data_IF_150825974135
#
_entry.id   IF_150825974135
#
_cell.length_a   1.000
_cell.length_b   1.000
_cell.length_c   1.000
_cell.angle_alpha   90.00
_cell.angle_beta   90.00
_cell.angle_gamma   90.00
#
_symmetry.space_group_name_H-M   'P 1'
#
loop_
_entity.id
_entity.type
_entity.pdbx_description
1 polymer ?
#
# COMPACT_ATOMS: atom_id res chain seq x y z
N UNK A 1 1.20 -0.31 -2.72
CA UNK A 1 0.51 -1.05 -3.67
C UNK A 1 0.86 -1.76 -4.41
N UNK A 2 1.77 -3.36 -4.32
CA UNK A 2 2.42 -3.97 -4.59
C UNK A 2 1.65 -4.42 -6.39
N UNK A 3 2.20 -4.36 -7.25
CA UNK A 3 1.87 -5.03 -8.66
C UNK A 3 1.89 -6.46 -7.57
N UNK A 4 0.16 -7.30 -7.56
CA UNK A 4 0.55 -8.75 -7.41
C UNK A 4 1.04 -9.48 -8.41
N UNK A 5 2.09 -10.86 -8.29
CA UNK A 5 2.03 -11.86 -9.15
C UNK A 5 0.82 -11.97 -10.13
N UNK A 6 0.71 -12.26 -11.54
CA UNK A 6 -0.70 -12.24 -11.72
C UNK A 6 -1.71 -13.31 -11.60
N UNK A 7 -2.21 -13.16 -10.43
CA UNK A 7 -3.11 -14.12 -9.95
C UNK A 7 -4.73 -14.10 -11.20
N UNK A 8 -5.42 -14.92 -11.66
CA UNK A 8 -6.62 -15.01 -12.26
C UNK A 8 -7.41 -15.35 -11.46
N UNK A 9 -7.42 -14.13 -10.64
CA UNK A 9 -8.91 -14.26 -9.43
C UNK A 9 -10.41 -13.46 -10.37
N UNK A 10 -11.67 -14.96 -10.39
CA UNK A 10 -12.58 -14.12 -10.79
C UNK A 10 -13.27 -13.28 -10.15
N UNK A 11 -13.37 -11.71 -10.15
CA UNK A 11 -13.87 -11.06 -9.44
C UNK A 11 -15.79 -10.62 -9.65
N UNK A 12 -15.99 -12.02 -10.24
CA UNK A 12 -17.70 -11.36 -10.70
C UNK A 12 -18.78 -11.87 -9.60
N UNK A 13 -18.19 -12.37 -8.56
CA UNK A 13 -19.79 -12.92 -7.73
C UNK A 13 -20.36 -12.05 -7.19
N UNK A 14 -19.52 -10.85 -7.19
CA UNK A 14 -19.97 -9.77 -5.96
C UNK A 14 -20.97 -8.84 -6.25
N UNK A 15 -20.59 -8.39 -7.12
CA UNK A 15 -21.92 -7.21 -8.26
C UNK A 15 -23.33 -7.79 -8.67
N UNK A 16 -23.75 -8.77 -8.77
CA UNK A 16 -24.63 -9.51 -9.38
C UNK A 16 -26.24 -9.25 -8.35
N UNK A 17 -25.76 -8.37 -7.61
CA UNK A 17 -27.50 -8.47 -6.93
C UNK A 17 -27.49 -6.67 -5.94
N UNK A 18 -26.82 -5.41 -6.51
CA UNK A 18 -27.02 -4.55 -6.12
C UNK A 18 -28.41 -4.02 -6.78
N UNK A 19 -29.21 -3.44 -5.80
CA UNK A 19 -30.17 -2.69 -6.29
C UNK A 19 -29.57 -1.43 -6.85
N UNK A 20 -30.45 -1.14 -8.27
CA UNK A 20 -29.83 -0.03 -9.04
C UNK A 20 -30.44 1.37 -8.11
N UNK A 21 -31.37 1.47 -7.22
CA UNK A 21 -32.08 3.22 -6.90
C UNK A 21 -32.01 2.82 -5.24
N UNK A 22 -31.43 3.10 -4.00
CA UNK A 22 -30.92 4.02 -3.14
C UNK A 22 -31.77 4.26 -2.59
N UNK A 23 -33.11 4.97 -3.22
CA UNK A 23 -34.73 4.91 -3.05
C UNK A 23 -35.57 3.77 -2.19
N UNK A 24 -35.16 2.84 -2.82
CA UNK A 24 -36.03 1.34 -2.19
C UNK A 24 -35.44 0.83 -1.35
N UNK A 25 -34.26 1.41 -0.88
CA UNK A 25 -33.78 0.89 0.89
C UNK A 25 -34.58 1.72 1.90
N UNK A 26 -35.29 2.93 1.46
CA UNK A 26 -35.83 3.62 2.85
C UNK A 26 -37.57 3.72 2.12
N UNK A 27 -38.56 3.36 3.30
CA UNK A 27 -39.71 3.59 2.59
C UNK A 27 -40.27 5.37 2.76
N UNK A 28 -40.21 6.03 1.83
CA UNK A 28 -40.72 7.22 1.45
C UNK A 28 -42.24 6.96 1.75
N UNK A 29 -42.50 7.81 3.13
CA UNK A 29 -43.80 7.71 3.79
C UNK A 29 -44.13 9.29 2.73
N UNK A 30 -44.88 9.29 2.01
CA UNK A 30 -45.73 10.27 1.46
C UNK A 30 -46.91 11.11 2.03
N UNK A 31 -47.12 10.66 3.26
CA UNK A 31 -48.45 10.92 3.54
C UNK A 31 -48.41 12.58 3.67
N UNK A 32 -49.45 13.56 3.14
CA UNK A 32 -49.77 14.44 3.27
C UNK A 32 -50.10 15.33 4.75
N UNK A 33 -50.45 14.12 5.28
CA UNK A 33 -51.27 14.99 6.87
C UNK A 33 -50.16 14.90 7.86
N UNK A 34 -49.43 13.46 7.69
CA UNK A 34 -47.85 13.58 8.66
C UNK A 34 -46.70 14.60 8.19
N UNK A 35 -46.94 15.39 6.88
CA UNK A 35 -45.49 16.81 6.46
C UNK A 35 -46.49 17.52 7.39
N UNK A 36 -47.74 17.92 7.31
CA UNK A 36 -48.42 19.38 7.38
C UNK A 36 -48.79 19.14 9.17
N UNK A 37 -48.53 17.97 10.14
CA UNK A 37 -48.49 17.60 11.21
C UNK A 37 -47.26 18.55 11.50
N UNK A 38 -45.96 17.87 10.92
CA UNK A 38 -45.03 18.63 11.56
C UNK A 38 -43.89 19.80 10.89
N UNK A 39 -44.79 20.57 10.39
CA UNK A 39 -44.63 21.64 9.49
C UNK A 39 -44.34 22.99 10.53
N UNK A 40 -44.66 22.84 11.67
CA UNK A 40 -45.17 23.45 13.00
C UNK A 40 -44.49 23.15 14.36
N UNK A 41 -44.01 21.78 14.17
CA UNK A 41 -43.21 21.58 15.36
C UNK A 41 -41.78 21.23 14.84
N UNK A 42 -40.85 21.97 15.66
CA UNK A 42 -39.46 22.22 15.63
C UNK A 42 -39.06 21.18 16.33
N UNK A 43 -37.93 20.36 15.44
CA UNK A 43 -37.17 19.27 15.76
C UNK A 43 -36.08 19.89 16.15
N UNK A 44 -35.82 20.07 17.31
CA UNK A 44 -34.67 20.11 18.20
C UNK A 44 -33.97 18.60 17.78
N UNK A 45 -32.77 18.08 16.68
CA UNK A 45 -32.30 17.39 16.88
C UNK A 45 -30.85 17.27 17.98
N UNK A 46 -31.02 16.68 19.03
CA UNK A 46 -29.82 17.11 19.85
C UNK A 46 -29.13 16.10 19.27
N UNK A 47 -28.76 16.27 18.55
CA UNK A 47 -27.26 15.25 18.01
C UNK A 47 -26.49 15.82 19.37
N UNK A 48 -27.08 14.56 20.59
CA UNK A 48 -26.05 14.80 21.82
C UNK A 48 -24.65 14.13 20.79
N UNK A 49 -23.33 14.94 20.65
CA UNK A 49 -22.24 14.71 20.82
C UNK A 49 -21.94 13.54 21.62
N UNK A 50 -22.57 12.35 21.18
CA UNK A 50 -22.67 10.53 21.45
C UNK A 50 -20.42 10.53 21.83
N UNK A 51 -19.85 11.15 22.88
CA UNK A 51 -18.45 11.02 23.18
C UNK A 51 -18.38 9.79 23.18
N UNK A 52 -17.75 9.08 21.55
CA UNK A 52 -17.78 7.65 21.86
C UNK A 52 -16.23 7.47 22.83
N UNK A 53 -16.61 6.88 23.90
CA UNK A 53 -15.99 6.66 24.71
C UNK A 53 -14.89 5.46 23.96
N UNK A 54 -13.39 6.09 23.95
CA UNK A 54 -12.28 5.73 23.39
C UNK A 54 -12.37 4.27 23.75
N UNK A 55 -12.81 3.25 22.80
CA UNK A 55 -12.70 1.89 23.21
C UNK A 55 -11.00 1.61 22.88
N UNK A 56 -10.58 1.45 24.17
CA UNK A 56 -8.76 1.19 24.12
C UNK A 56 -9.06 -0.31 23.02
N UNK A 57 -8.29 0.23 22.14
CA UNK A 57 -8.03 -0.76 20.89
C UNK A 57 -7.02 -1.89 21.77
N UNK A 58 -7.16 -3.01 21.60
CA UNK A 58 -6.75 -4.12 21.75
C UNK A 58 -5.54 -4.09 21.58
N UNK A 59 -4.43 -3.87 22.74
CA UNK A 59 -3.02 -4.04 22.66
C UNK A 59 -2.39 -4.99 21.10
N UNK A 60 -2.05 -4.13 20.10
CA UNK A 60 -1.95 -5.76 19.35
C UNK A 60 -0.83 -6.47 19.66
N UNK A 61 -1.30 -7.41 19.11
CA UNK A 61 -0.08 -8.54 19.86
C UNK A 61 0.90 -8.56 18.71
N UNK A 62 2.35 -8.25 19.22
CA UNK A 62 3.35 -7.88 17.92
C UNK A 62 4.11 -7.02 19.37
N UNK A 63 5.86 -7.46 18.65
CA UNK A 63 6.79 -6.86 18.94
C UNK A 63 6.60 -5.28 18.48
N UNK A 64 6.93 -4.36 20.00
CA UNK A 64 7.18 -2.85 19.37
C UNK A 64 8.19 -2.70 18.64
N UNK A 65 8.57 -1.86 18.59
CA UNK A 65 9.48 -0.93 17.84
C UNK A 65 11.01 -1.32 18.54
N UNK A 66 10.65 -0.94 19.85
CA UNK A 66 12.21 -1.33 20.53
C UNK A 66 12.52 -2.41 20.63
N UNK A 67 11.41 -3.55 20.75
CA UNK A 67 11.70 -5.31 20.82
C UNK A 67 12.06 -5.53 19.49
N UNK A 68 11.91 -5.08 18.40
CA UNK A 68 12.05 -5.32 16.94
C UNK A 68 13.56 -4.64 16.95
N UNK A 69 14.06 -3.47 17.25
CA UNK A 69 15.14 -3.19 16.89
C UNK A 69 16.45 -4.04 18.09
N UNK A 70 15.97 -4.12 19.04
CA UNK A 70 16.35 -5.17 19.69
C UNK A 70 16.97 -6.75 19.62
N UNK A 71 15.98 -7.03 18.76
CA UNK A 71 15.38 -8.47 18.20
C UNK A 71 16.76 -8.66 16.29
N UNK A 72 17.06 -7.48 16.32
CA UNK A 72 17.52 -7.22 14.59
C UNK A 72 16.65 -7.87 13.92
N UNK A 73 15.54 -7.83 14.39
CA UNK A 73 14.55 -8.51 13.22
C UNK A 73 14.57 -7.92 11.76
N UNK A 74 15.06 -6.86 11.41
CA UNK A 74 15.13 -6.31 10.07
C UNK A 74 16.87 -6.30 9.66
N UNK A 75 17.60 -6.96 10.48
CA UNK A 75 19.15 -6.51 9.41
C UNK A 75 19.06 -7.95 9.24
N UNK A 76 20.28 -8.08 8.50
CA UNK A 76 20.50 -9.39 7.23
C UNK A 76 21.62 -9.71 8.27
N UNK A 77 21.59 -11.11 8.37
CA UNK A 77 22.72 -11.37 9.00
C UNK A 77 24.24 -11.31 7.79
N UNK A 78 25.67 -11.18 8.74
CA UNK A 78 26.55 -10.69 8.29
C UNK A 78 27.14 -11.74 7.24
N UNK A 79 26.58 -12.81 7.12
CA UNK A 79 27.24 -14.62 6.41
C UNK A 79 26.41 -14.20 4.78
N UNK A 80 25.41 -13.72 4.91
CA UNK A 80 24.62 -13.59 3.98
C UNK A 80 24.70 -11.79 3.33
N UNK A 81 25.24 -10.74 3.59
CA UNK A 81 25.54 -10.25 2.99
C UNK A 81 27.20 -9.64 2.15
N UNK A 82 26.89 -10.94 1.27
CA UNK A 82 27.93 -10.90 0.42
C UNK A 82 27.75 -10.83 -1.18
N UNK A 83 28.08 -10.18 -1.79
CA UNK A 83 27.29 -9.46 -2.97
C UNK A 83 27.26 -10.86 -4.05
N UNK A 84 27.97 -11.80 -3.93
CA UNK A 84 27.71 -12.81 -4.70
C UNK A 84 25.92 -14.01 -4.10
N UNK A 85 25.75 -13.46 -2.87
CA UNK A 85 24.18 -13.80 -2.95
C UNK A 85 23.44 -13.17 -3.12
N UNK A 86 23.36 -12.21 -3.56
CA UNK A 86 22.45 -10.68 -4.45
C UNK A 86 22.57 -11.22 -5.82
N UNK A 87 23.69 -11.55 -7.00
CA UNK A 87 23.55 -11.86 -8.24
C UNK A 87 22.82 -12.39 -8.69
N UNK A 88 22.48 -13.84 -7.97
CA UNK A 88 21.03 -14.62 -8.42
C UNK A 88 20.01 -13.81 -8.20
N UNK A 89 19.76 -12.88 -7.46
CA UNK A 89 18.92 -12.18 -7.35
C UNK A 89 18.40 -10.90 -8.35
N UNK A 90 19.69 -10.70 -8.78
CA UNK A 90 19.54 -9.30 -9.80
C UNK A 90 19.22 -9.98 -11.33
N UNK A 91 19.60 -11.71 -11.34
CA UNK A 91 19.39 -12.11 -12.29
C UNK A 91 18.20 -12.29 -12.89
N UNK A 92 17.54 -13.00 -11.49
CA UNK A 92 15.90 -13.05 -11.73
C UNK A 92 14.90 -11.55 -11.79
N UNK A 93 15.43 -10.13 -11.37
CA UNK A 93 14.78 -9.36 -11.35
C UNK A 93 15.07 -8.53 -12.52
N UNK A 94 16.08 -8.92 -13.05
CA UNK A 94 16.11 -8.61 -14.91
C UNK A 94 15.24 -9.57 -15.87
N UNK A 95 15.60 -10.36 -15.57
CA UNK A 95 14.45 -11.30 -16.45
C UNK A 95 12.86 -10.54 -15.82
N UNK A 96 12.26 -10.48 -15.08
CA UNK A 96 11.54 -9.96 -14.24
C UNK A 96 10.52 -8.75 -14.97
N UNK A 97 11.98 -7.70 -14.66
CA UNK A 97 11.87 -6.63 -15.40
C UNK A 97 11.61 -6.43 -17.27
N UNK A 98 12.15 -7.18 -17.66
CA UNK A 98 11.78 -7.42 -19.15
C UNK A 98 10.80 -7.83 -19.32
N UNK A 99 10.58 -8.77 -18.92
CA UNK A 99 8.88 -8.95 -19.18
C UNK A 99 7.94 -8.04 -19.01
N UNK A 100 7.75 -7.50 -17.66
CA UNK A 100 6.69 -6.10 -17.38
C UNK A 100 7.37 -5.11 -18.32
N UNK A 101 8.25 -5.01 -18.59
CA UNK A 101 8.27 -3.71 -19.68
C UNK A 101 8.35 -4.09 -21.19
N UNK A 102 8.15 -5.35 -21.20
CA UNK A 102 8.33 -5.83 -22.88
C UNK A 102 7.01 -5.25 -23.73
N UNK A 103 5.83 -4.65 -23.37
CA UNK A 103 4.68 -4.30 -24.20
C UNK A 103 4.24 -2.74 -23.79
N UNK A 104 5.65 -2.33 -22.38
CA UNK A 104 4.80 -1.05 -22.06
C UNK A 104 5.70 0.29 -22.67
N UNK A 105 5.49 1.27 -23.12
CA UNK A 105 6.03 2.42 -23.80
C UNK A 105 5.85 3.99 -23.32
N UNK A 106 6.62 4.64 -23.09
CA UNK A 106 6.37 6.12 -23.21
C UNK A 106 6.31 5.97 -21.41
N UNK A 107 5.45 6.55 -20.84
CA UNK A 107 5.11 6.78 -19.52
C UNK A 107 4.19 5.57 -18.86
N UNK A 108 3.57 4.92 -19.72
CA UNK A 108 2.87 3.40 -18.97
C UNK A 108 4.10 2.65 -18.69
N UNK A 109 5.25 2.64 -19.23
CA UNK A 109 6.51 2.02 -18.41
C UNK A 109 7.29 2.36 -17.03
N UNK A 110 7.09 3.78 -17.55
CA UNK A 110 7.53 4.59 -16.00
C UNK A 110 6.36 4.58 -14.78
N UNK A 111 5.09 4.29 -15.29
CA UNK A 111 3.85 3.54 -14.17
C UNK A 111 4.36 2.47 -13.72
N UNK A 112 4.93 1.72 -14.90
CA UNK A 112 4.80 0.35 -14.60
C UNK A 112 6.30 -0.25 -13.66
N UNK A 113 7.21 0.52 -13.64
CA UNK A 113 8.53 0.67 -12.95
C UNK A 113 8.09 0.83 -11.43
N UNK A 114 7.49 2.07 -11.69
CA UNK A 114 7.21 2.37 -10.45
C UNK A 114 6.59 1.54 -9.70
N UNK A 115 5.46 0.81 -10.00
CA UNK A 115 4.51 -0.30 -9.08
C UNK A 115 5.21 -1.89 -9.05
N UNK A 116 6.76 -2.37 -9.92
CA UNK A 116 7.40 -3.12 -9.86
C UNK A 116 7.97 -2.57 -8.48
N UNK A 117 8.33 -4.16 -7.97
CA UNK A 117 9.85 -4.10 -7.05
C UNK A 117 10.86 -3.97 -7.48
N UNK A 118 11.88 -3.30 -6.54
CA UNK A 118 13.00 -3.04 -6.99
C UNK A 118 14.33 -3.53 -6.25
N UNK A 119 13.50 -4.84 -5.45
CA UNK A 119 14.92 -5.83 -4.58
C UNK A 119 15.24 -6.08 -6.07
N UNK A 120 16.83 -6.43 -5.76
CA UNK A 120 17.86 -6.89 -6.94
C UNK A 120 17.88 -5.78 -7.83
N UNK A 121 17.37 -5.16 -7.77
CA UNK A 121 17.56 -4.01 -9.02
C UNK A 121 19.42 -3.13 -9.02
N UNK A 122 20.27 -3.39 -9.74
CA UNK A 122 21.20 -2.60 -9.84
C UNK A 122 21.27 -1.05 -10.25
N UNK A 123 21.62 -0.24 -8.71
CA UNK A 123 21.39 1.26 -9.38
C UNK A 123 22.78 1.83 -8.69
N UNK A 124 22.96 3.13 -9.72
CA UNK A 124 24.12 3.94 -9.14
C UNK A 124 23.67 5.30 -8.91
N UNK A 125 24.12 6.02 -7.61
CA UNK A 125 23.70 7.42 -7.49
C UNK A 125 24.57 8.55 -8.28
N UNK A 126 23.94 8.75 -9.34
CA UNK A 126 24.14 10.15 -10.22
C UNK A 126 24.40 11.91 -9.54
N UNK A 127 23.21 11.47 -9.25
CA UNK A 127 23.10 13.27 -8.01
C UNK A 127 22.59 12.63 -7.16
N UNK A 128 22.39 13.78 -5.77
CA UNK A 128 22.39 13.79 -4.59
C UNK A 128 22.92 15.13 -3.87
N UNK A 129 22.32 15.48 -3.06
CA UNK A 129 22.17 16.95 -1.99
C UNK A 129 23.73 16.67 -1.07
N UNK A 130 23.81 14.92 -0.82
CA UNK A 130 25.53 14.48 -0.37
C UNK A 130 25.95 13.97 -0.89
N UNK A 131 27.36 15.02 -1.05
CA UNK A 131 28.29 14.18 -2.44
C UNK A 131 29.37 12.58 -1.57
N UNK A 132 28.97 12.68 -0.20
CA UNK A 132 29.29 11.64 -0.07
C UNK A 132 29.15 10.23 -0.63
N UNK A 133 27.41 10.73 -1.14
CA UNK A 133 27.23 8.99 -1.56
C UNK A 133 26.86 9.09 -3.20
N UNK A 134 27.66 10.01 -3.70
CA UNK A 134 27.60 9.98 -5.11
C UNK A 134 28.87 8.90 -5.90
N UNK A 135 28.26 8.43 -6.61
CA UNK A 135 28.82 7.23 -7.30
C UNK A 135 28.98 6.16 -6.67
N UNK A 136 28.08 6.09 -5.83
CA UNK A 136 27.79 4.81 -5.28
C UNK A 136 27.24 3.66 -6.20
N UNK A 137 27.53 2.30 -6.05
CA UNK A 137 26.50 1.73 -7.06
C UNK A 137 26.95 0.41 -6.32
N UNK A 138 25.59 -0.40 -6.29
CA UNK A 138 25.10 -1.80 -5.80
C UNK A 138 23.70 -2.11 -6.43
N UNK A 139 23.43 -3.53 -5.78
CA UNK A 139 22.58 -4.20 -6.02
C UNK A 139 21.46 -3.68 -4.51
N UNK A 140 19.94 -3.13 -4.83
CA UNK A 140 19.59 -2.82 -4.05
C UNK A 140 18.70 -4.26 -2.72
N UNK A 141 18.92 -4.12 -1.55
CA UNK A 141 19.25 -5.67 -0.79
C UNK A 141 17.76 -5.15 -0.12
N UNK A 142 17.26 -3.91 -0.20
CA UNK A 142 15.77 -3.48 1.06
C UNK A 142 15.86 -2.37 0.74
N UNK A 143 14.20 -1.72 0.05
CA UNK A 143 13.80 -0.86 0.25
C UNK A 143 12.70 -0.33 1.48
N UNK A 144 12.88 0.75 1.81
CA UNK A 144 11.98 1.40 2.67
C UNK A 144 11.24 2.77 2.39
N UNK A 145 10.17 3.30 2.67
CA UNK A 145 9.71 4.38 2.31
C UNK A 145 10.24 5.73 1.68
N UNK A 146 11.37 5.40 2.45
CA UNK A 146 12.88 6.96 1.94
C UNK A 146 13.98 6.27 1.99
N UNK A 147 14.19 4.93 2.06
CA UNK A 147 15.89 4.68 2.30
C UNK A 147 15.95 3.33 1.59
N UNK A 148 17.06 3.56 0.54
CA UNK A 148 17.58 1.96 0.20
C UNK A 148 18.79 1.55 0.61
N UNK A 149 18.83 0.48 1.40
CA UNK A 149 20.06 -0.36 1.40
C UNK A 149 20.27 -1.11 0.18
N UNK A 150 22.02 -0.54 -0.18
CA UNK A 150 22.71 -1.23 -1.15
C UNK A 150 23.80 -2.20 -1.01
N UNK A 151 24.34 -3.24 -1.28
CA UNK A 151 25.58 -3.70 -1.33
C UNK A 151 26.43 -3.38 -2.43
N UNK A 152 27.77 -3.09 -2.08
CA UNK A 152 28.46 -2.29 -3.46
C UNK A 152 29.32 -3.83 -3.15
#
# INVERSE_FOLDING_TARGET
>A
IYAPLPLKVKAELCLQNAPENVSDLFPTVTDSSIQEKLKSKQIILENAKISKKKVKKPKRMGLTAVEKRRLKAFEIPKNYQKYECFTKLNELWNGYITEVLQDESGDSMLVALIKSDLHGAKIKVQRSKNKSVLNKSGIIVKETANTFQIIT
#
